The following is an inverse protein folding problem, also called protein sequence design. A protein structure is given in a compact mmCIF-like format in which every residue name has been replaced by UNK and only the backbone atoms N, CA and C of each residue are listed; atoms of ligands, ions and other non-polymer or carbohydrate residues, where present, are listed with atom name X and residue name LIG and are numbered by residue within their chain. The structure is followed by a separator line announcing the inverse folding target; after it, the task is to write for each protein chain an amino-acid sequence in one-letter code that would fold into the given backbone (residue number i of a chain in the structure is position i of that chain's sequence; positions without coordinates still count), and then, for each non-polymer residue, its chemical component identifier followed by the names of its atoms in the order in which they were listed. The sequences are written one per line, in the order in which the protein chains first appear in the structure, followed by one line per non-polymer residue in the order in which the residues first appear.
data_IF_671518143427
#
_entry.id   IF_671518143427
#
_cell.length_a   1.000
_cell.length_b   1.000
_cell.length_c   1.000
_cell.angle_alpha   90.00
_cell.angle_beta   90.00
_cell.angle_gamma   90.00
#
_symmetry.space_group_name_H-M   'P 1'
#
loop_
_entity.id
_entity.type
_entity.pdbx_description
1 polymer ?
#
# COMPACT_ATOMS: atom_id res chain seq x y z
N UNK A 1 37.07 -42.01 -62.89
CA UNK A 1 36.08 -40.54 -62.84
C UNK A 1 35.34 -40.64 -61.80
N UNK A 2 35.67 -39.98 -60.65
CA UNK A 2 35.38 -39.82 -59.34
C UNK A 2 34.00 -38.43 -59.39
N UNK A 3 33.34 -38.87 -58.80
CA UNK A 3 31.53 -37.95 -58.76
C UNK A 3 31.87 -37.64 -57.62
N UNK A 4 32.37 -36.14 -57.20
CA UNK A 4 32.08 -35.83 -55.69
C UNK A 4 30.68 -35.34 -55.32
N UNK A 5 29.75 -35.82 -54.31
CA UNK A 5 28.83 -35.27 -54.25
C UNK A 5 28.87 -34.18 -53.33
N UNK A 6 28.57 -33.21 -53.25
CA UNK A 6 28.57 -31.62 -52.31
C UNK A 6 27.07 -32.01 -51.58
N UNK A 7 27.19 -32.39 -49.98
CA UNK A 7 26.08 -32.27 -49.40
C UNK A 7 25.85 -31.08 -48.57
N UNK A 8 24.71 -30.17 -48.62
CA UNK A 8 24.99 -28.74 -48.27
C UNK A 8 23.95 -28.78 -47.07
N UNK A 9 24.44 -28.48 -46.09
CA UNK A 9 23.83 -28.77 -44.77
C UNK A 9 22.78 -27.07 -44.75
N UNK A 10 21.59 -27.03 -44.76
CA UNK A 10 21.15 -26.42 -44.43
C UNK A 10 20.95 -25.94 -42.49
N UNK A 11 21.86 -24.98 -42.23
CA UNK A 11 21.49 -24.77 -40.82
C UNK A 11 20.63 -23.82 -40.52
N UNK A 12 19.27 -24.40 -40.30
CA UNK A 12 18.09 -23.77 -40.00
C UNK A 12 18.57 -23.24 -38.45
N UNK A 13 18.82 -21.68 -38.49
CA UNK A 13 18.71 -20.91 -37.22
C UNK A 13 17.10 -20.57 -36.77
N UNK A 14 17.21 -21.25 -35.49
CA UNK A 14 15.43 -20.72 -34.84
C UNK A 14 16.10 -19.95 -33.93
N UNK A 15 15.43 -18.60 -34.54
CA UNK A 15 15.60 -17.46 -33.51
C UNK A 15 14.59 -17.75 -32.31
N UNK A 16 14.75 -18.29 -30.98
CA UNK A 16 13.90 -18.82 -30.01
C UNK A 16 14.11 -16.92 -29.65
N UNK A 17 12.58 -16.63 -29.96
CA UNK A 17 11.65 -15.54 -29.43
C UNK A 17 12.04 -15.71 -27.92
N UNK A 18 12.79 -15.53 -26.95
CA UNK A 18 12.24 -15.52 -25.65
C UNK A 18 11.50 -14.31 -25.46
N UNK A 19 10.07 -14.63 -25.26
CA UNK A 19 8.82 -14.09 -24.73
C UNK A 19 9.31 -13.47 -23.43
N UNK A 20 10.17 -12.16 -22.91
CA UNK A 20 10.03 -11.57 -21.79
C UNK A 20 8.81 -11.34 -21.15
N UNK A 21 8.63 -12.67 -20.30
CA UNK A 21 7.31 -11.88 -19.51
C UNK A 21 7.65 -10.83 -18.92
N UNK A 22 6.95 -9.67 -19.34
CA UNK A 22 6.77 -8.69 -18.57
C UNK A 22 6.55 -8.99 -16.78
N UNK A 23 7.45 -8.23 -16.07
CA UNK A 23 7.54 -8.52 -14.59
C UNK A 23 6.16 -7.94 -14.35
N UNK A 24 5.50 -9.09 -13.43
CA UNK A 24 4.29 -9.07 -12.99
C UNK A 24 4.04 -7.69 -12.05
N UNK A 25 4.66 -6.92 -11.70
CA UNK A 25 4.83 -6.08 -10.71
C UNK A 25 5.70 -4.73 -11.16
N UNK A 26 5.78 -3.30 -10.91
CA UNK A 26 6.84 -2.17 -11.09
C UNK A 26 8.17 -2.44 -10.40
N UNK A 27 8.95 -2.88 -10.54
CA UNK A 27 10.14 -2.78 -9.88
C UNK A 27 10.95 -1.61 -9.78
N UNK A 28 11.43 -1.30 -9.01
CA UNK A 28 12.35 0.22 -8.72
C UNK A 28 13.42 -0.29 -7.77
N UNK A 29 14.79 -0.41 -8.56
CA UNK A 29 15.81 -0.21 -8.26
C UNK A 29 16.46 0.61 -7.07
N UNK A 30 16.45 0.53 -5.71
CA UNK A 30 17.16 0.98 -4.40
C UNK A 30 18.64 2.37 -5.25
N UNK A 31 18.64 3.60 -5.34
CA UNK A 31 19.60 4.21 -4.96
C UNK A 31 20.41 4.26 -3.92
N UNK A 32 21.59 5.33 -3.55
CA UNK A 32 22.25 5.36 -2.26
C UNK A 32 21.17 6.04 -1.41
N UNK A 33 21.21 5.26 -0.08
CA UNK A 33 20.36 5.89 1.11
C UNK A 33 19.96 4.79 2.50
N UNK A 34 19.53 4.61 3.26
CA UNK A 34 19.70 3.92 4.93
C UNK A 34 18.96 3.05 3.92
N UNK A 35 18.11 2.44 3.18
CA UNK A 35 17.17 1.54 3.03
C UNK A 35 18.25 0.57 2.12
N UNK A 36 19.53 0.85 1.74
CA UNK A 36 20.30 0.08 0.79
C UNK A 36 19.91 -1.50 1.18
N UNK A 37 19.76 -2.44 -0.04
CA UNK A 37 19.61 -3.76 0.11
C UNK A 37 18.65 -4.57 0.98
N UNK A 38 17.30 -3.51 1.52
CA UNK A 38 16.37 -4.06 1.56
C UNK A 38 15.24 -3.73 0.96
N UNK A 39 14.12 -4.46 0.71
CA UNK A 39 13.41 -4.74 0.25
C UNK A 39 11.37 -4.43 0.85
N UNK A 40 11.07 -3.77 -0.02
CA UNK A 40 9.58 -3.09 0.07
C UNK A 40 8.70 -3.68 -0.86
N UNK A 41 8.29 -4.10 -0.38
CA UNK A 41 6.37 -4.43 -1.12
C UNK A 41 5.48 -4.17 -1.27
N UNK A 42 4.99 -3.64 -2.27
CA UNK A 42 3.76 -2.98 -2.12
C UNK A 42 2.16 -3.87 -3.14
N UNK A 43 1.06 -4.00 -1.89
CA UNK A 43 0.56 -5.01 -2.75
C UNK A 43 -0.95 -4.08 -2.48
N UNK A 44 -1.09 -3.44 -3.87
CA UNK A 44 -2.22 -2.68 -4.50
C UNK A 44 -3.59 -3.55 -4.74
N UNK A 45 -4.64 -2.77 -4.71
CA UNK A 45 -5.70 -3.22 -5.37
C UNK A 45 -7.24 -2.86 -4.59
N UNK A 46 -7.06 -1.00 -4.70
CA UNK A 46 -8.40 -0.33 -4.08
C UNK A 46 -8.49 0.61 -4.82
N UNK A 47 -10.21 0.47 -5.01
CA UNK A 47 -10.78 0.41 -6.28
C UNK A 47 -11.24 2.36 -6.25
N UNK A 48 -10.96 2.62 -5.31
CA UNK A 48 -11.86 4.34 -5.02
C UNK A 48 -10.85 5.06 -4.91
N UNK A 49 -9.42 5.04 -4.15
CA UNK A 49 -9.08 6.00 -3.89
C UNK A 49 -7.01 6.05 -4.96
N UNK A 50 -7.28 5.21 -6.10
CA UNK A 50 -6.02 5.80 -6.65
C UNK A 50 -4.86 4.77 -6.38
N UNK A 51 -4.80 3.60 -5.53
CA UNK A 51 -3.28 3.14 -5.04
C UNK A 51 -2.70 3.30 -6.21
N UNK A 52 -2.45 2.32 -7.25
CA UNK A 52 -1.74 2.24 -8.03
C UNK A 52 -0.79 3.57 -8.54
N UNK A 53 -1.76 4.71 -8.61
CA UNK A 53 -0.87 6.25 -8.52
C UNK A 53 0.03 6.59 -7.32
N UNK A 54 -0.55 6.69 -5.82
CA UNK A 54 -0.22 7.00 -4.73
C UNK A 54 0.81 5.72 -4.44
N UNK A 55 0.95 4.45 -4.48
CA UNK A 55 2.23 3.32 -3.93
C UNK A 55 3.26 4.21 -5.03
N UNK A 56 2.82 4.01 -6.52
CA UNK A 56 3.85 3.97 -7.71
C UNK A 56 4.60 5.39 -7.11
N UNK A 57 3.74 6.43 -7.34
CA UNK A 57 5.17 7.41 -6.91
C UNK A 57 5.87 7.44 -5.71
N UNK A 58 5.04 6.79 -4.31
CA UNK A 58 5.76 6.54 -3.24
C UNK A 58 6.85 5.39 -2.77
N UNK A 59 6.66 4.42 -3.75
CA UNK A 59 7.70 3.81 -4.22
C UNK A 59 8.79 4.24 -4.93
N UNK A 60 8.58 5.39 -5.92
CA UNK A 60 9.66 6.37 -6.42
C UNK A 60 10.49 6.96 -5.45
N UNK A 61 10.09 7.83 -4.78
CA UNK A 61 10.33 8.43 -3.26
C UNK A 61 11.36 7.68 -2.54
N UNK A 62 11.02 6.39 -2.01
CA UNK A 62 11.71 5.67 -1.03
C UNK A 62 12.70 4.54 -2.25
N UNK A 63 12.95 4.66 -3.36
CA UNK A 63 13.52 4.03 -4.08
C UNK A 63 14.90 4.84 -4.09
N UNK A 64 14.46 6.29 -4.89
CA UNK A 64 15.07 7.40 -5.21
C UNK A 64 16.27 8.40 -4.61
N UNK A 65 15.63 8.11 -2.85
CA UNK A 65 15.71 9.06 -2.06
C UNK A 65 16.33 8.40 -0.70
N UNK A 66 16.04 7.25 -1.04
CA UNK A 66 16.28 6.33 0.63
C UNK A 66 16.90 4.93 0.78
N UNK A 67 16.66 4.56 -0.65
CA UNK A 67 17.86 3.56 -1.09
C UNK A 67 17.12 2.05 -1.23
N UNK A 68 15.53 2.26 -0.49
CA UNK A 68 14.92 0.63 -0.84
C UNK A 68 14.59 0.14 -2.21
N UNK A 69 15.19 -1.34 -2.48
CA UNK A 69 14.32 -1.28 -3.63
C UNK A 69 12.83 -1.88 -3.23
N UNK A 70 12.13 -1.41 -4.14
CA UNK A 70 10.34 -1.54 -4.07
C UNK A 70 9.88 -2.13 -5.59
N UNK A 71 8.93 -3.12 -5.31
CA UNK A 71 7.77 -3.94 -6.29
C UNK A 71 6.76 -3.27 -6.04
N UNK A 72 5.96 -2.84 -6.63
CA UNK A 72 4.42 -2.47 -6.69
C UNK A 72 4.27 -3.79 -7.81
N UNK A 73 2.99 -4.01 -6.97
CA UNK A 73 2.02 -5.08 -7.37
C UNK A 73 0.60 -4.67 -7.33
N UNK A 74 -0.35 -4.67 -8.68
CA UNK A 74 -0.85 -4.25 -8.78
C UNK A 74 -2.23 -5.21 -9.11
N UNK A 75 -3.53 -5.05 -8.74
CA UNK A 75 -5.00 -6.21 -9.71
C UNK A 75 -5.03 -6.35 -11.10
N UNK A 76 -4.64 -6.78 -11.80
CA UNK A 76 -4.75 -7.02 -12.93
C UNK A 76 -5.49 -7.54 -13.59
N UNK A 77 -6.12 -7.16 -14.60
CA UNK A 77 -7.63 -7.69 -15.56
C UNK A 77 -6.78 -8.81 -16.52
N UNK A 78 -7.21 -10.21 -16.12
CA UNK A 78 -6.22 -11.56 -17.46
C UNK A 78 -6.44 -11.26 -18.54
N UNK A 79 -7.59 -11.05 -18.89
CA UNK A 79 -8.23 -10.45 -19.80
C UNK A 79 -7.30 -9.87 -20.85
N UNK A 80 -7.21 -8.44 -20.23
CA UNK A 80 -6.36 -7.33 -21.57
C UNK A 80 -4.90 -7.04 -20.80
N UNK A 81 -4.26 -7.80 -19.36
CA UNK A 81 -2.92 -7.37 -18.93
C UNK A 81 -3.19 -5.59 -18.60
N UNK A 82 -4.20 -5.14 -18.23
CA UNK A 82 -4.30 -3.99 -17.84
C UNK A 82 -4.23 -4.11 -16.12
N UNK A 83 -4.34 -2.98 -15.58
CA UNK A 83 -4.32 -2.34 -14.13
C UNK A 83 -5.96 -2.30 -14.14
N UNK A 84 -6.38 -2.96 -13.27
CA UNK A 84 -8.06 -2.95 -12.86
C UNK A 84 -8.32 -3.38 -11.66
N UNK A 85 -8.64 -2.16 -10.92
CA UNK A 85 -8.70 -2.29 -9.09
C UNK A 85 -9.69 -3.35 -8.81
N UNK A 86 -10.89 -2.89 -9.56
CA UNK A 86 -11.97 -4.18 -9.26
C UNK A 86 -12.16 -5.86 -9.50
N UNK A 87 -10.96 -5.67 -10.45
CA UNK A 87 -10.41 -7.55 -10.44
C UNK A 87 -10.11 -7.84 -8.81
N UNK A 88 -10.82 -8.01 -8.21
CA UNK A 88 -10.37 -8.68 -6.50
C UNK A 88 -9.59 -10.10 -6.24
N UNK A 89 -9.70 -10.83 -7.35
CA UNK A 89 -8.79 -11.49 -7.25
C UNK A 89 -7.55 -12.29 -7.88
N UNK A 90 -7.00 -11.42 -8.43
CA UNK A 90 -5.55 -11.28 -9.14
C UNK A 90 -4.47 -10.18 -9.04
N UNK A 91 -3.83 -10.34 -8.30
CA UNK A 91 -2.63 -9.80 -8.59
C UNK A 91 -1.50 -10.57 -8.67
N UNK A 92 -0.75 -10.50 -9.72
CA UNK A 92 0.37 -11.40 -9.40
C UNK A 92 1.89 -10.81 -9.44
N UNK A 93 2.43 -11.86 -9.07
CA UNK A 93 4.10 -11.28 -8.26
C UNK A 93 3.79 -11.33 -6.35
N UNK A 94 3.34 -11.90 -6.26
CA UNK A 94 3.19 -11.88 -4.42
C UNK A 94 4.01 -13.13 -4.35
N UNK A 95 4.79 -13.50 -4.42
CA UNK A 95 6.58 -14.18 -4.54
C UNK A 95 7.30 -13.52 -4.23
N UNK A 96 6.80 -12.30 -4.43
CA UNK A 96 8.53 -11.31 -4.25
C UNK A 96 8.58 -10.75 -2.90
N UNK A 97 7.19 -11.24 -1.85
CA UNK A 97 7.13 -11.09 -0.29
C UNK A 97 8.03 -11.90 0.19
N UNK A 98 8.37 -12.94 -0.46
CA UNK A 98 9.52 -13.71 0.32
C UNK A 98 11.17 -13.18 0.43
N UNK A 99 10.93 -12.14 -0.41
CA UNK A 99 12.16 -11.83 -0.15
C UNK A 99 12.37 -10.34 0.47
N UNK A 100 11.13 -10.20 1.12
CA UNK A 100 10.18 -8.76 1.01
C UNK A 100 10.88 -8.75 2.82
N UNK A 101 11.47 -7.24 3.13
CA UNK A 101 11.72 -6.38 4.60
C UNK A 101 10.17 -6.02 4.97
N UNK A 102 9.46 -5.05 4.28
CA UNK A 102 8.17 -4.92 3.86
C UNK A 102 7.01 -4.94 3.24
N UNK A 103 6.31 -5.65 4.25
CA UNK A 103 4.86 -5.37 3.30
C UNK A 103 4.08 -3.89 3.33
N UNK A 104 3.45 -3.96 2.47
CA UNK A 104 2.77 -2.39 2.27
C UNK A 104 1.15 -2.50 1.88
N UNK A 105 0.42 -2.62 2.60
CA UNK A 105 -0.83 -2.72 1.53
C UNK A 105 -1.79 -1.66 1.36
N UNK A 106 -2.40 -1.47 0.35
CA UNK A 106 -3.10 -0.74 0.31
C UNK A 106 -4.51 -1.65 -0.94
N UNK A 107 -5.13 -2.35 -0.48
CA UNK A 107 -5.66 -3.20 -1.31
C UNK A 107 -7.21 -3.47 -0.54
N UNK A 108 -8.12 -3.60 -1.44
CA UNK A 108 -9.82 -3.99 -0.43
C UNK A 108 -10.51 -4.66 -1.32
N UNK A 109 -11.06 -5.52 -0.54
CA UNK A 109 -12.00 -6.56 -0.87
C UNK A 109 -11.37 -7.62 -1.62
N UNK A 110 -10.25 -7.75 -1.28
CA UNK A 110 -8.91 -9.43 -1.94
C UNK A 110 -10.02 -10.65 -1.75
N UNK A 111 -10.15 -11.12 -2.92
CA UNK A 111 -10.32 -12.41 -2.61
C UNK A 111 -9.67 -13.57 -3.81
N UNK A 112 -8.00 -13.56 -2.63
CA UNK A 112 -7.40 -13.98 -4.41
C UNK A 112 -7.18 -15.57 -3.99
N UNK A 113 -6.70 -16.19 -5.00
CA UNK A 113 -6.53 -17.51 -5.06
C UNK A 113 -5.66 -18.22 -4.14
N UNK A 114 -5.55 -19.36 -3.24
CA UNK A 114 -5.01 -20.40 -2.60
C UNK A 114 -3.71 -19.99 -2.34
N UNK A 115 -3.21 -19.81 -3.51
CA UNK A 115 -1.74 -19.89 -3.68
C UNK A 115 -1.06 -18.99 -3.63
N UNK A 116 -1.67 -17.32 -4.03
CA UNK A 116 -1.13 -16.41 -4.12
C UNK A 116 -1.50 -15.66 -2.47
N UNK A 117 -2.31 -16.20 -1.77
CA UNK A 117 -3.10 -15.47 -0.77
C UNK A 117 -2.02 -16.33 0.45
N UNK A 118 -1.39 -17.86 0.12
CA UNK A 118 -0.58 -18.01 0.93
C UNK A 118 0.75 -17.22 1.11
N UNK A 119 0.81 -16.37 0.16
CA UNK A 119 2.86 -15.68 0.52
C UNK A 119 2.67 -14.71 1.22
N UNK A 120 1.18 -14.04 1.28
CA UNK A 120 0.39 -12.88 2.13
C UNK A 120 0.54 -13.29 3.69
N UNK A 121 -0.22 -14.38 3.52
CA UNK A 121 -0.28 -15.46 5.29
C UNK A 121 0.96 -15.89 5.56
N UNK A 122 1.72 -16.77 4.53
CA UNK A 122 3.67 -16.82 5.11
C UNK A 122 4.54 -15.56 5.93
N UNK A 123 4.26 -14.36 4.85
CA UNK A 123 5.19 -13.29 5.39
C UNK A 123 4.59 -12.69 6.94
N UNK A 124 3.06 -12.73 7.19
CA UNK A 124 2.43 -12.44 8.27
C UNK A 124 2.68 -13.75 9.37
N UNK A 125 3.12 -14.94 8.89
CA UNK A 125 3.47 -16.04 9.73
C UNK A 125 5.15 -16.10 10.16
N UNK A 126 5.58 -15.09 9.18
CA UNK A 126 7.04 -14.92 9.91
C UNK A 126 7.32 -13.76 10.94
N UNK A 127 6.49 -13.25 11.03
CA UNK A 127 6.02 -11.95 12.30
C UNK A 127 7.25 -10.24 11.61
N UNK A 128 7.33 -10.52 10.34
CA UNK A 128 7.29 -9.83 9.37
C UNK A 128 6.59 -8.52 9.28
N UNK A 129 7.19 -7.14 9.60
CA UNK A 129 6.43 -6.24 9.41
C UNK A 129 5.51 -5.13 8.23
N UNK A 130 4.77 -5.25 8.48
CA UNK A 130 3.40 -4.42 7.85
C UNK A 130 3.12 -2.87 8.35
N UNK A 131 2.96 -2.44 6.83
CA UNK A 131 2.30 -0.87 6.52
C UNK A 131 0.88 -1.25 6.20
N UNK A 132 0.04 -0.86 6.66
CA UNK A 132 -1.47 -0.62 6.15
C UNK A 132 -2.04 0.92 5.53
N UNK A 133 -2.30 0.66 4.99
CA UNK A 133 -2.96 2.04 4.18
C UNK A 133 -4.86 2.38 3.87
N UNK A 134 -5.42 3.12 4.59
CA UNK A 134 -6.83 2.92 4.48
C UNK A 134 -7.58 1.88 4.40
N UNK A 135 -7.69 1.74 3.65
CA UNK A 135 -8.51 0.52 3.03
C UNK A 135 -7.80 -0.87 3.51
N UNK A 136 -6.54 -0.92 3.67
CA UNK A 136 -6.07 -2.06 3.95
C UNK A 136 -7.23 -2.96 5.50
N UNK A 137 -7.12 -2.21 6.26
CA UNK A 137 -8.47 -2.60 7.36
C UNK A 137 -9.35 -3.60 6.68
N UNK A 138 -9.88 -3.49 5.58
CA UNK A 138 -10.49 -4.54 5.16
C UNK A 138 -10.34 -4.76 3.93
N UNK A 139 -8.92 -5.18 3.35
CA UNK A 139 -8.16 -5.77 2.52
C UNK A 139 -8.80 -7.16 1.72
N UNK A 140 -9.09 -7.49 2.85
CA UNK A 140 -9.55 -9.58 2.15
C UNK A 140 -11.58 -9.52 2.55
N UNK A 141 -11.67 -9.69 1.69
CA UNK A 141 -13.43 -10.09 1.57
C UNK A 141 -13.72 -11.69 0.96
N UNK A 142 -14.44 -12.80 1.47
CA UNK A 142 -14.27 -13.78 0.69
C UNK A 142 -16.15 -14.14 0.91
N UNK A 143 -16.32 -14.72 0.17
CA UNK A 143 -17.61 -15.01 -0.28
C UNK A 143 -17.90 -15.93 0.43
N UNK A 144 -19.62 -15.87 0.79
CA UNK A 144 -19.84 -16.80 1.67
C UNK A 144 -19.48 -18.48 2.03
N UNK A 145 -19.60 -18.67 0.69
CA UNK A 145 -19.00 -20.46 0.31
C UNK A 145 -17.60 -20.29 0.39
N UNK A 146 -17.26 -19.36 0.15
CA UNK A 146 -15.69 -19.79 0.07
C UNK A 146 -15.03 -20.84 0.46
N UNK A 147 -14.01 -21.91 -0.32
CA UNK A 147 -13.75 -22.91 0.56
C UNK A 147 -12.36 -22.85 0.53
N UNK A 148 -11.92 -21.49 0.56
CA UNK A 148 -10.94 -21.01 1.08
C UNK A 148 -10.03 -21.48 2.29
N UNK A 149 -9.06 -21.65 2.55
CA UNK A 149 -8.46 -22.07 4.15
C UNK A 149 -8.01 -20.71 4.60
N UNK A 150 -7.81 -19.49 4.01
CA UNK A 150 -7.50 -18.28 4.75
C UNK A 150 -8.85 -17.95 4.84
N UNK A 151 -10.06 -18.07 4.77
CA UNK A 151 -11.45 -17.13 4.87
C UNK A 151 -11.55 -16.95 5.92
N UNK A 152 -11.12 -17.35 7.07
CA UNK A 152 -10.57 -16.15 8.65
C UNK A 152 -9.77 -15.00 8.19
N UNK A 153 -9.07 -14.82 7.13
CA UNK A 153 -8.68 -13.35 7.03
C UNK A 153 -9.87 -12.46 6.96
N UNK A 154 -10.95 -12.38 6.41
CA UNK A 154 -11.67 -11.88 6.10
C UNK A 154 -11.66 -10.83 7.25
N UNK A 155 -11.69 -9.17 6.62
CA UNK A 155 -12.36 -8.31 7.62
C UNK A 155 -13.87 -8.65 8.84
N UNK A 156 -14.65 -9.08 8.09
CA UNK A 156 -15.79 -9.85 8.95
C UNK A 156 -16.02 -10.69 9.63
N UNK A 157 -14.63 -11.42 9.73
CA UNK A 157 -14.58 -12.96 10.26
C UNK A 157 -14.78 -12.77 11.81
N UNK A 158 -15.63 -13.99 12.20
CA UNK A 158 -15.56 -13.92 13.88
C UNK A 158 -14.72 -15.18 13.87
N UNK A 159 -14.11 -16.32 13.06
CA UNK A 159 -13.17 -17.48 13.66
C UNK A 159 -11.88 -16.37 13.97
N UNK A 160 -11.44 -15.47 13.48
CA UNK A 160 -10.32 -14.77 13.82
C UNK A 160 -10.88 -12.98 13.35
N UNK A 161 -11.12 -12.95 14.90
CA UNK A 161 -12.15 -11.82 14.85
C UNK A 161 -11.67 -10.34 14.06
N UNK A 162 -12.35 -10.37 13.03
CA UNK A 162 -11.96 -8.86 12.40
C UNK A 162 -11.12 -8.89 11.70
N UNK A 163 -10.65 -10.55 11.28
CA UNK A 163 -9.26 -10.97 9.85
C UNK A 163 -8.34 -10.08 10.22
N UNK A 164 -7.35 -10.17 9.18
CA UNK A 164 -6.00 -9.58 9.19
C UNK A 164 -6.28 -7.41 9.24
N UNK A 165 -6.92 -7.15 9.00
CA UNK A 165 -7.61 -5.92 9.83
C UNK A 165 -7.33 -5.48 11.07
N UNK A 166 -7.92 -5.90 11.78
CA UNK A 166 -8.01 -5.94 13.09
C UNK A 166 -6.73 -6.25 14.05
N UNK A 167 -6.32 -7.71 13.84
CA UNK A 167 -5.43 -8.64 14.42
C UNK A 167 -4.15 -8.10 14.01
N UNK A 168 -4.19 -7.53 12.76
CA UNK A 168 -2.72 -7.62 12.62
C UNK A 168 -2.53 -5.66 11.84
N UNK A 169 -3.24 -4.91 12.16
CA UNK A 169 -3.43 -3.43 11.66
C UNK A 169 -4.18 -2.76 12.85
N UNK A 170 -4.77 -3.43 13.49
CA UNK A 170 -5.33 -3.38 15.00
C UNK A 170 -6.63 -2.78 14.74
N UNK A 171 -7.33 -2.25 13.88
CA UNK A 171 -8.57 -2.12 13.24
C UNK A 171 -9.14 -2.56 12.22
N UNK A 172 -10.39 -3.37 12.27
CA UNK A 172 -11.07 -3.65 11.02
C UNK A 172 -12.38 -2.92 10.75
N UNK A 173 -12.20 -2.43 9.28
CA UNK A 173 -13.32 -1.39 8.85
C UNK A 173 -15.01 -1.80 9.43
N UNK A 174 -15.20 -0.49 9.88
CA UNK A 174 -16.95 -0.25 10.68
C UNK A 174 -17.57 0.54 9.49
N UNK A 175 -17.03 2.07 9.48
CA UNK A 175 -18.23 2.80 8.93
C UNK A 175 -17.05 4.26 8.64
N UNK A 176 -17.11 4.70 7.25
CA UNK A 176 -16.61 6.70 7.34
C UNK A 176 -17.00 7.09 8.42
N UNK A 177 -16.15 7.76 9.20
CA UNK A 177 -16.17 8.66 10.25
C UNK A 177 -16.87 9.72 9.67
N UNK A 178 -16.36 10.60 9.08
CA UNK A 178 -16.48 11.95 7.89
C UNK A 178 -17.52 10.70 6.61
N UNK A 179 -17.94 12.39 5.98
CA UNK A 179 -18.73 11.72 4.75
C UNK A 179 -17.94 11.68 3.31
N UNK A 180 -18.05 10.60 2.99
CA UNK A 180 -17.19 10.14 1.82
C UNK A 180 -17.54 11.48 0.76
N UNK A 181 -16.07 12.31 0.09
CA UNK A 181 -15.90 12.74 -0.87
C UNK A 181 -16.79 14.55 -0.71
N UNK A 182 -16.90 14.72 0.76
CA UNK A 182 -17.66 15.57 0.92
C UNK A 182 -17.18 16.72 2.40
N UNK A 183 -16.45 15.76 3.08
CA UNK A 183 -15.83 16.09 4.35
C UNK A 183 -14.16 15.40 4.28
N UNK A 184 -13.54 16.45 4.31
CA UNK A 184 -11.86 16.14 4.87
C UNK A 184 -11.51 16.31 6.31
N UNK A 185 -10.57 15.52 6.17
CA UNK A 185 -9.52 15.26 7.61
C UNK A 185 -8.62 16.18 8.08
N UNK A 186 -8.31 16.93 9.14
CA UNK A 186 -7.51 17.64 9.88
C UNK A 186 -6.29 16.33 10.69
N UNK A 187 -5.83 16.25 10.56
CA UNK A 187 -5.09 15.30 11.73
C UNK A 187 -3.87 16.13 12.13
N UNK A 188 -3.77 15.81 13.65
CA UNK A 188 -3.30 16.61 14.61
C UNK A 188 -2.06 15.86 15.37
N UNK A 189 -1.10 15.93 15.84
CA UNK A 189 -0.33 15.17 16.49
C UNK A 189 -1.08 15.51 18.30
N UNK A 190 -0.47 14.29 18.84
CA UNK A 190 -1.21 13.72 19.98
C UNK A 190 0.22 14.52 20.73
N UNK A 191 -0.05 15.70 21.73
CA UNK A 191 0.94 16.37 22.09
C UNK A 191 2.29 15.27 23.03
N UNK A 192 1.77 14.62 23.79
CA UNK A 192 2.80 13.55 24.50
C UNK A 192 3.15 12.43 23.54
N UNK A 193 2.71 12.41 22.21
CA UNK A 193 3.94 11.69 20.92
C UNK A 193 4.72 12.53 20.11
N UNK A 194 4.64 13.71 20.56
CA UNK A 194 5.48 15.10 19.91
C UNK A 194 6.99 14.45 19.65
N UNK A 195 7.72 13.94 20.37
CA UNK A 195 9.31 13.69 20.81
C UNK A 195 8.77 11.95 19.91
N UNK A 196 7.96 11.39 19.60
CA UNK A 196 8.31 9.56 18.49
C UNK A 196 9.31 10.21 17.74
N UNK A 197 10.42 9.30 17.32
CA UNK A 197 11.21 9.53 16.20
C UNK A 197 10.42 10.02 14.81
N UNK A 198 9.26 9.16 14.56
CA UNK A 198 8.60 8.91 13.53
C UNK A 198 7.81 10.23 12.91
N UNK A 199 7.67 11.12 13.90
CA UNK A 199 7.42 12.50 14.04
C UNK A 199 8.23 13.68 13.77
N UNK A 200 8.96 13.55 13.36
CA UNK A 200 10.63 14.17 13.65
C UNK A 200 10.40 15.04 11.83
N UNK A 201 10.46 15.90 11.80
CA UNK A 201 10.27 17.05 10.67
C UNK A 201 8.62 16.89 10.35
N UNK A 202 7.75 16.47 10.79
CA UNK A 202 6.18 16.02 10.12
C UNK A 202 5.74 17.43 11.28
N UNK A 203 4.97 17.83 10.78
CA UNK A 203 4.28 19.30 10.85
C UNK A 203 2.87 18.76 12.03
N UNK A 204 2.58 19.51 12.86
CA UNK A 204 1.22 19.31 13.86
C UNK A 204 -0.01 19.24 13.44
N UNK A 205 -0.11 19.27 12.37
CA UNK A 205 -1.46 19.07 11.73
C UNK A 205 -1.14 18.53 10.07
N UNK A 206 -1.93 17.36 9.79
CA UNK A 206 -1.40 17.39 7.89
C UNK A 206 -3.38 17.27 7.91
N UNK A 207 -3.44 17.93 6.80
CA UNK A 207 -4.63 17.81 5.78
C UNK A 207 -4.51 16.79 5.06
N UNK A 208 -5.48 16.26 4.99
CA UNK A 208 -5.77 15.11 4.06
C UNK A 208 -7.39 15.15 3.07
N UNK A 209 -7.52 15.33 2.33
CA UNK A 209 -8.37 15.11 1.27
C UNK A 209 -9.88 14.17 1.23
N UNK A 210 -9.40 13.25 2.46
CA UNK A 210 -10.17 12.46 2.67
C UNK A 210 -10.72 11.87 3.90
N UNK A 211 -12.08 11.97 4.00
CA UNK A 211 -12.71 11.34 5.28
C UNK A 211 -11.38 10.47 6.04
N UNK A 212 -11.75 10.64 7.56
CA UNK A 212 -11.54 10.06 8.70
C UNK A 212 -12.57 8.48 8.67
N UNK A 213 -11.75 7.36 9.24
CA UNK A 213 -12.43 5.79 9.23
C UNK A 213 -12.92 5.81 10.65
N UNK A 214 -14.31 5.50 10.82
CA UNK A 214 -14.40 5.18 12.11
C UNK A 214 -13.33 3.78 12.41
N UNK A 215 -12.22 4.25 14.19
CA UNK A 215 -11.38 3.06 14.65
C UNK A 215 -11.85 3.02 16.06
N UNK A 216 -11.96 1.90 16.32
CA UNK A 216 -12.76 1.54 17.53
C UNK A 216 -12.34 0.48 18.60
N UNK A 217 -11.43 -0.61 17.61
CA UNK A 217 -10.97 -1.38 18.59
C UNK A 217 -9.18 -1.17 18.67
N UNK A 218 -8.79 -0.59 18.46
CA UNK A 218 -7.18 0.05 19.03
C UNK A 218 -7.48 -0.50 20.69
N UNK A 219 -6.22 -1.09 21.38
CA UNK A 219 -5.94 -1.38 22.55
C UNK A 219 -4.94 -0.65 23.46
N UNK A 220 -4.92 -0.15 25.02
CA UNK A 220 -3.84 0.61 25.49
C UNK A 220 -2.65 0.23 25.00
N UNK A 221 -2.38 -0.80 24.26
CA UNK A 221 -1.26 -1.26 24.12
C UNK A 221 -0.77 -0.51 22.35
N UNK A 222 -1.91 -0.18 21.74
CA UNK A 222 -1.43 -0.03 20.24
C UNK A 222 -1.04 1.86 20.50
N UNK A 223 -0.13 2.69 19.67
CA UNK A 223 0.49 3.72 20.07
C UNK A 223 0.03 4.41 19.47
N UNK A 224 -1.15 5.34 19.50
CA UNK A 224 -1.67 6.17 18.45
C UNK A 224 -0.71 7.59 18.37
N UNK A 225 0.01 7.84 17.75
CA UNK A 225 0.88 9.42 16.74
C UNK A 225 -0.03 10.23 16.85
N UNK A 226 -1.60 10.22 15.78
CA UNK A 226 -2.15 11.42 15.58
C UNK A 226 -3.43 10.76 15.23
N UNK A 227 -4.52 11.74 15.71
CA UNK A 227 -5.89 11.73 15.49
C UNK A 227 -6.42 12.64 14.44
N UNK A 228 -7.56 12.11 13.53
CA UNK A 228 -8.04 13.18 13.00
C UNK A 228 -9.62 14.03 13.08
N UNK A 229 -9.83 15.01 12.75
CA UNK A 229 -10.95 15.47 13.27
C UNK A 229 -11.53 15.97 11.74
N UNK A 230 -12.71 15.47 11.56
CA UNK A 230 -13.58 15.56 10.32
C UNK A 230 -13.70 17.56 9.99
N UNK A 231 -13.32 17.89 9.09
CA UNK A 231 -13.69 18.88 8.41
C UNK A 231 -15.04 19.03 7.93
N UNK A 232 -15.89 19.98 7.70
CA UNK A 232 -17.23 20.71 7.00
C UNK A 232 -17.20 20.61 5.47
N UNK A 233 -16.17 20.29 5.17
CA UNK A 233 -15.42 20.29 3.56
C UNK A 233 -14.97 19.58 3.35
N UNK A 234 -13.99 19.94 1.93
CA UNK A 234 -12.74 20.04 1.19
C UNK A 234 -11.42 20.72 1.35
N UNK A 235 -11.43 21.80 1.93
CA UNK A 235 -10.87 22.59 1.76
C UNK A 235 -9.89 22.84 3.07
N UNK A 236 -8.66 22.95 3.26
CA UNK A 236 -7.65 22.86 4.66
C UNK A 236 -7.68 24.03 5.60
N UNK A 237 -8.73 24.98 5.49
CA UNK A 237 -9.72 26.06 5.69
C UNK A 237 -10.71 25.62 6.44
N UNK A 238 -11.42 24.88 5.73
CA UNK A 238 -12.88 24.73 6.34
C UNK A 238 -12.87 24.03 8.35
N UNK A 239 -13.54 24.86 8.52
CA UNK A 239 -13.77 24.39 9.94
C UNK A 239 -14.43 23.05 10.08
N UNK A 240 -13.87 22.55 11.32
CA UNK A 240 -14.44 21.64 12.08
C UNK A 240 -16.32 21.32 12.12
N UNK A 241 -16.28 20.45 11.81
CA UNK A 241 -17.99 19.76 11.24
C UNK A 241 -18.69 20.04 12.86
N UNK A 242 -20.02 20.72 13.16
CA UNK A 242 -20.75 21.23 14.05
C UNK A 242 -21.92 20.03 14.52
N UNK A 243 -21.62 19.20 14.10
CA UNK A 243 -22.67 18.09 14.82
C UNK A 243 -21.93 17.21 15.97
N UNK A 244 -22.31 16.20 16.52
CA UNK A 244 -21.84 15.51 17.28
C UNK A 244 -20.96 14.77 17.24
N UNK A 245 -20.11 14.90 15.69
CA UNK A 245 -18.42 14.88 15.71
C UNK A 245 -17.68 15.78 16.20
N UNK A 246 -17.91 16.91 16.13
CA UNK A 246 -17.26 18.13 16.33
C UNK A 246 -15.96 18.16 17.34
N UNK A 247 -16.40 17.61 18.50
CA UNK A 247 -15.07 17.15 19.23
C UNK A 247 -14.26 15.98 19.57
N UNK A 248 -14.85 15.04 18.71
CA UNK A 248 -14.72 13.51 18.47
C UNK A 248 -13.38 13.70 17.96
N UNK A 249 -12.17 13.04 18.22
CA UNK A 249 -11.13 12.51 17.09
C UNK A 249 -10.94 11.25 16.84
N UNK A 250 -10.86 10.78 16.21
CA UNK A 250 -10.26 9.42 15.52
C UNK A 250 -8.76 9.03 15.28
N UNK A 251 -8.50 8.05 15.80
CA UNK A 251 -7.28 7.21 15.29
C UNK A 251 -6.93 7.49 13.97
N UNK A 252 -5.62 8.45 13.62
CA UNK A 252 -5.37 8.71 12.13
C UNK A 252 -4.01 7.93 11.93
N UNK A 253 -3.34 7.50 12.52
CA UNK A 253 -1.81 6.93 12.67
C UNK A 253 -0.96 6.09 14.04
N UNK A 254 -0.90 4.92 13.53
CA UNK A 254 -0.85 4.35 14.91
C UNK A 254 0.26 3.17 14.44
N UNK A 255 0.92 2.60 15.83
CA UNK A 255 1.59 1.43 15.54
C UNK A 255 0.66 -0.03 16.62
N UNK A 256 1.17 -1.12 15.83
CA UNK A 256 0.70 -2.04 16.87
C UNK A 256 1.59 -3.02 16.75
N UNK A 257 1.94 -3.85 17.56
CA UNK A 257 2.72 -4.95 17.89
C UNK A 257 1.58 -5.86 17.83
N UNK A 258 1.79 -6.80 16.43
CA UNK A 258 0.79 -8.27 16.48
C UNK A 258 1.27 -9.60 16.51
N UNK A 259 0.06 -10.61 16.91
CA UNK A 259 0.60 -11.55 17.43
C UNK A 259 -0.17 -12.26 15.83
N UNK A 260 1.05 -13.18 15.13
CA UNK A 260 0.19 -14.27 13.74
C UNK A 260 -0.38 -15.04 13.93
N UNK A 261 -0.98 -15.74 13.04
CA UNK A 261 -1.53 -17.32 13.69
C UNK A 261 -0.18 -18.06 13.93
N UNK A 262 0.92 -17.88 13.65
CA UNK A 262 2.00 -18.99 14.12
C UNK A 262 2.42 -18.94 15.52
N UNK A 263 1.87 -17.79 16.47
CA UNK A 263 2.31 -17.08 17.38
C UNK A 263 3.34 -16.21 17.39
N UNK A 264 4.36 -15.57 16.28
CA UNK A 264 5.11 -15.17 15.90
C UNK A 264 4.58 -13.71 16.09
N UNK A 265 5.38 -12.88 17.02
CA UNK A 265 5.16 -10.97 16.91
C UNK A 265 5.59 -11.07 15.41
N UNK A 266 5.36 -9.25 15.60
CA UNK A 266 5.68 -8.56 14.11
C UNK A 266 4.92 -7.05 14.44
N UNK A 267 5.91 -6.22 13.80
CA UNK A 267 4.89 -5.05 14.05
C UNK A 267 4.28 -4.49 12.95
N UNK A 268 2.94 -3.61 13.16
CA UNK A 268 2.66 -3.11 12.23
C UNK A 268 2.15 -1.47 12.05
N UNK A 269 2.14 -0.60 11.10
CA UNK A 269 2.28 1.11 11.07
C UNK A 269 0.73 1.07 10.07
N UNK A 270 -0.35 1.90 10.88
CA UNK A 270 -1.65 2.39 10.09
C UNK A 270 -1.84 3.56 9.88
N UNK A 271 -2.38 3.50 8.96
CA UNK A 271 -2.90 5.22 8.49
C UNK A 271 -4.34 4.90 8.11
N UNK A 272 -5.50 5.72 8.64
CA UNK A 272 -6.62 5.98 7.69
C UNK A 272 -6.45 7.06 6.55
N UNK A 273 -5.36 7.99 6.11
CA UNK A 273 -5.05 8.37 4.97
C UNK A 273 -4.42 7.55 3.98
N UNK A 274 -4.10 8.06 2.75
CA UNK A 274 -3.17 7.93 1.71
C UNK A 274 -4.54 7.62 0.34
N UNK A 275 -5.33 7.92 -0.22
CA UNK A 275 -5.92 8.54 -1.17
C UNK A 275 -4.76 9.29 -2.13
N UNK A 276 -5.03 8.68 -3.48
CA UNK A 276 -3.82 9.72 -4.24
C UNK A 276 -3.69 11.03 -3.91
N UNK A 277 -4.60 11.92 -3.34
CA UNK A 277 -4.97 13.29 -3.29
C UNK A 277 -4.24 13.60 -2.12
N UNK A 278 -4.31 12.59 -1.14
CA UNK A 278 -3.68 12.79 0.36
C UNK A 278 -1.82 12.98 0.09
N UNK A 279 -1.20 12.16 -0.84
CA UNK A 279 -0.21 12.05 -1.45
C UNK A 279 0.36 13.87 -1.30
N UNK A 280 -0.51 14.87 -1.72
CA UNK A 280 0.04 15.77 -1.94
C UNK A 280 0.73 16.46 -0.86
N UNK A 281 0.17 16.37 0.25
CA UNK A 281 1.00 16.70 1.61
C UNK A 281 2.54 15.73 2.14
N UNK A 282 3.20 17.29 2.11
CA UNK A 282 4.77 16.35 2.34
C UNK A 282 5.15 15.93 4.06
N UNK A 283 3.94 16.37 4.67
CA UNK A 283 4.04 16.12 6.06
C UNK A 283 3.50 14.44 6.32
N UNK A 284 2.13 14.39 5.07
CA UNK A 284 1.73 12.67 5.05
C UNK A 284 2.96 12.06 4.17
N UNK A 285 3.66 12.55 3.24
CA UNK A 285 4.92 11.84 2.98
C UNK A 285 5.74 11.42 3.84
N UNK A 286 6.27 12.12 4.46
CA UNK A 286 7.12 12.38 5.93
C UNK A 286 6.94 11.47 6.96
N UNK A 287 5.60 11.33 7.16
CA UNK A 287 5.13 10.33 8.34
C UNK A 287 5.13 9.51 7.76
N UNK A 288 4.92 8.34 6.76
CA UNK A 288 4.87 7.47 5.98
C UNK A 288 6.69 6.88 5.89
N UNK A 289 7.90 8.25 4.91
CA UNK A 289 8.73 7.74 5.24
C UNK A 289 9.38 7.23 6.81
N UNK A 290 9.54 7.98 7.43
CA UNK A 290 9.56 7.97 8.99
C UNK A 290 9.14 6.51 9.50
N UNK A 291 7.63 5.84 9.36
CA UNK A 291 7.55 5.65 9.31
C UNK A 291 7.32 3.56 8.96
N UNK A 292 8.47 3.35 7.94
CA UNK A 292 9.04 2.58 7.29
C UNK A 292 10.08 2.68 7.88
N UNK A 293 11.30 4.15 8.11
CA UNK A 293 12.55 3.49 8.59
C UNK A 293 12.38 2.91 9.89
N UNK A 294 11.31 3.45 10.75
CA UNK A 294 10.57 2.13 11.78
C UNK A 294 10.76 0.74 11.66
N UNK A 295 9.80 0.54 11.15
CA UNK A 295 9.37 -0.67 10.80
C UNK A 295 10.52 -1.63 10.20
N UNK A 296 11.48 -0.92 9.16
CA UNK A 296 12.58 -1.77 8.59
C UNK A 296 13.73 -1.49 9.63
N UNK A 297 14.03 -0.87 11.11
CA UNK A 297 15.09 -1.23 11.99
C UNK A 297 15.90 -0.03 12.04
N UNK A 298 15.31 1.34 11.32
CA UNK A 298 16.36 2.29 11.17
C UNK A 298 15.46 3.84 11.63
N UNK A 299 14.49 2.94 12.76
CA UNK A 299 14.52 4.44 13.80
C UNK A 299 15.12 5.32 14.31
N UNK A 300 16.54 4.95 14.40
CA UNK A 300 17.34 5.62 15.03
C UNK A 300 18.17 6.36 14.09
N UNK A 301 17.85 6.36 12.85
CA UNK A 301 18.76 6.99 11.31
C UNK A 301 17.56 8.09 11.17
N UNK A 302 16.69 8.15 11.42
CA UNK A 302 15.59 9.13 10.78
C UNK A 302 16.38 10.33 11.19
N UNK A 303 16.42 11.08 10.04
CA UNK A 303 16.99 12.61 9.62
C UNK A 303 15.84 13.62 10.60
N UNK A 304 16.75 14.59 10.96
CA UNK A 304 15.71 15.67 10.88
C UNK A 304 14.05 16.06 9.86
N UNK A 305 14.49 16.13 9.23
CA UNK A 305 13.69 15.78 7.74
C UNK A 305 14.16 15.19 6.27
N UNK A 306 13.53 14.18 6.76
CA UNK A 306 13.79 12.83 5.38
C UNK A 306 12.74 13.45 3.74
N UNK A 307 13.75 13.49 2.81
CA UNK A 307 13.85 13.94 1.78
C UNK A 307 12.46 13.41 1.23
N UNK A 308 11.69 14.27 0.71
CA UNK A 308 10.27 13.50 0.16
C UNK A 308 9.73 14.00 -1.04
N UNK A 309 10.60 14.89 -1.56
CA UNK A 309 10.07 15.56 -2.79
C UNK A 309 9.79 14.33 -4.36
N UNK A 310 8.48 14.83 -4.81
CA UNK A 310 8.62 13.82 -6.08
C UNK A 310 9.44 13.29 -6.77
N UNK A 311 9.40 12.40 -7.28
CA UNK A 311 10.74 11.93 -8.48
C UNK A 311 9.56 11.92 -9.65
N UNK A 312 9.93 13.51 -10.54
CA UNK A 312 9.05 13.07 -11.72
C UNK A 312 7.54 13.77 -11.15
N UNK A 313 6.90 14.53 -12.27
CA UNK A 313 5.57 15.01 -11.97
C UNK A 313 4.78 13.80 -11.48
N UNK A 314 4.16 14.43 -10.60
CA UNK A 314 2.97 13.65 -9.75
C UNK A 314 1.50 14.48 -9.73
N UNK A 315 0.93 13.67 -10.48
CA UNK A 315 -1.00 14.87 -11.07
C UNK A 315 -1.66 13.27 -10.20
N UNK A 316 -2.24 13.75 -9.36
CA UNK A 316 -3.17 12.74 -8.81
C UNK A 316 -4.60 12.78 -9.61
N UNK A 317 -5.61 11.51 -9.52
CA UNK A 317 -6.85 11.51 -10.13
C UNK A 317 -7.59 11.82 -8.94
N UNK A 318 -8.78 12.23 -9.26
CA UNK A 318 -10.10 12.38 -8.18
C UNK A 318 -9.91 11.10 -7.80
N UNK A 319 -10.71 10.86 -6.25
CA UNK A 319 -11.33 9.50 -5.71
C UNK A 319 -12.63 9.05 -6.55
N UNK A 320 -12.48 7.99 -6.73
CA UNK A 320 -14.36 7.57 -7.12
C UNK A 320 -13.76 6.14 -7.73
N UNK A 321 -15.03 5.36 -7.57
CA UNK A 321 -14.86 4.16 -8.43
C UNK A 321 -14.60 4.03 -9.94
N UNK A 322 -14.40 3.07 -10.75
CA UNK A 322 -14.58 3.15 -12.01
C UNK A 322 -15.08 2.47 -12.70
N UNK A 323 -15.66 1.86 -13.39
CA UNK A 323 -16.43 0.91 -14.18
C UNK A 323 -15.51 -0.18 -15.19
N UNK A 324 -15.44 -1.02 -15.29
CA UNK A 324 -14.17 -2.14 -15.67
C UNK A 324 -14.24 -1.71 -16.84
N UNK A 325 -14.97 -1.11 -17.80
CA UNK A 325 -14.35 -0.46 -19.35
C UNK A 325 -13.87 0.83 -19.04
N UNK A 326 -14.13 2.00 -18.06
CA UNK A 326 -12.82 2.99 -17.81
C UNK A 326 -11.81 2.49 -17.14
N UNK A 327 -12.01 1.35 -16.48
CA UNK A 327 -10.12 0.67 -15.89
C UNK A 327 -9.48 0.27 -17.41
N UNK A 328 -10.33 -0.24 -18.48
CA UNK A 328 -9.68 -0.96 -19.43
C UNK A 328 -9.01 0.08 -20.62
N UNK A 329 -10.05 1.53 -20.45
CA UNK A 329 -10.05 2.39 -21.48
C UNK A 329 -8.43 3.39 -20.82
N UNK A 330 -8.13 3.66 -19.96
CA UNK A 330 -6.56 3.92 -19.61
C UNK A 330 -5.86 3.18 -19.76
N UNK A 331 -5.76 2.03 -20.45
CA UNK A 331 -4.61 0.94 -20.75
C UNK A 331 -3.61 1.12 -19.89
N UNK A 332 -3.82 1.34 -18.36
CA UNK A 332 -2.72 1.27 -17.26
C UNK A 332 -1.81 -0.03 -17.17
N UNK A 333 -0.60 0.19 -17.30
CA UNK A 333 0.43 -0.93 -16.79
C UNK A 333 1.40 -0.89 -15.86
N UNK A 334 2.05 -1.62 -15.25
CA UNK A 334 3.39 -1.67 -14.64
C UNK A 334 4.01 -0.61 -15.10
N UNK A 335 4.62 -0.76 -16.30
CA UNK A 335 5.47 0.38 -16.96
C UNK A 335 5.06 1.50 -17.16
N UNK A 336 3.83 1.72 -17.28
CA UNK A 336 2.72 3.34 -17.14
C UNK A 336 3.27 4.06 -15.77
N UNK A 337 3.96 3.60 -14.58
CA UNK A 337 3.99 4.27 -13.88
C UNK A 337 5.67 3.97 -13.73
N UNK A 338 6.52 3.49 -14.33
CA UNK A 338 7.98 3.80 -14.01
C UNK A 338 9.09 5.23 -14.18
N UNK A 339 9.89 5.12 -13.74
CA UNK A 339 10.65 6.35 -13.85
C UNK A 339 11.34 6.74 -15.44
N UNK A 340 10.53 7.53 -15.88
CA UNK A 340 11.05 8.43 -16.94
C UNK A 340 12.27 8.36 -17.24
N UNK A 341 13.23 8.33 -18.38
CA UNK A 341 14.44 8.52 -18.48
C UNK A 341 14.52 10.07 -18.81
N UNK A 342 15.45 10.75 -18.33
CA UNK A 342 15.61 12.41 -18.30
C UNK A 342 15.78 11.99 -20.33
N UNK A 343 15.15 12.98 -20.98
CA UNK A 343 15.67 13.47 -22.37
C UNK A 343 16.77 13.69 -22.29
#
# INVERSE_FOLDING_TARGET
MMKYQFLAVLILLIKLCTVSSAEPGLVIEGKEGIGKGQHIVFVTGEEYYRSEEGMSMFAKILSQHHGYKCTVLFAIDPATGFINANKANNIPGLEALKSADLMVVFARFRELPDADMKHIVDYVNAGKPVLGIRNATHAFRYSANSPSPYKSWDFQSKAWLGGFGQQILGDTWIAHYGKFQKEATLATVISSQRNHPVLRGVADTIFCHTDVNSVERLTPKDLVLMQGQVLSGLNPMDPPVTDKRKDVRMPFAWFKTYTAPSGKEGRSFTTTAGASLDWQSEDLRRLMVNAIYSLTGHEKDIPEKSNVNFIGEYKPKPTGALSNEAWTALKLTPATFAIKAKP
#
